data_IF_701268708481
#
_entry.id   IF_701268708481
#
_cell.length_a   1.000
_cell.length_b   1.000
_cell.length_c   1.000
_cell.angle_alpha   90.00
_cell.angle_beta   90.00
_cell.angle_gamma   90.00
#
_symmetry.space_group_name_H-M   'P 1'
#
loop_
_entity.id
_entity.type
_entity.pdbx_description
1 polymer ?
#
# COMPACT_ATOMS: atom_id res chain seq x y z
N UNK A 1 -6.20 -9.38 -23.62
CA UNK A 1 -6.22 -8.22 -22.07
C UNK A 1 -6.10 -9.83 -21.73
N UNK A 2 -5.01 -9.67 -20.39
CA UNK A 2 -4.91 -10.60 -19.08
C UNK A 2 -6.29 -10.33 -18.20
N UNK A 3 -6.79 -11.20 -17.58
CA UNK A 3 -7.79 -11.24 -16.62
C UNK A 3 -7.83 -10.44 -14.97
N UNK A 4 -8.00 -9.82 -14.53
CA UNK A 4 -7.60 -9.71 -13.21
C UNK A 4 -7.19 -10.31 -12.80
N UNK A 5 -6.09 -10.08 -12.00
CA UNK A 5 -5.48 -10.99 -10.59
C UNK A 5 -6.82 -11.53 -9.47
N UNK A 6 -6.97 -12.56 -9.27
CA UNK A 6 -7.78 -12.40 -8.33
C UNK A 6 -7.58 -11.62 -6.96
N UNK A 7 -8.53 -11.43 -5.71
CA UNK A 7 -8.37 -10.60 -4.87
C UNK A 7 -7.83 -11.09 -4.02
N UNK A 8 -5.98 -11.39 -3.56
CA UNK A 8 -5.81 -11.80 -2.72
C UNK A 8 -6.40 -11.40 -1.18
N UNK A 9 -6.63 -12.38 -0.72
CA UNK A 9 -7.33 -11.99 0.79
C UNK A 9 -6.58 -12.78 1.37
N UNK A 10 -5.33 -11.82 2.39
CA UNK A 10 -5.21 -12.70 3.33
C UNK A 10 -5.57 -13.95 4.03
N UNK A 11 -5.05 -15.18 4.72
CA UNK A 11 -5.99 -16.50 4.82
C UNK A 11 -5.83 -15.87 6.22
N UNK A 12 -5.34 -15.32 6.79
CA UNK A 12 -5.11 -14.45 8.47
C UNK A 12 -4.59 -13.27 8.77
N UNK A 13 -5.09 -12.99 9.65
CA UNK A 13 -5.31 -11.36 9.81
C UNK A 13 -4.78 -10.62 11.36
N UNK A 14 -4.05 -10.12 11.90
CA UNK A 14 -4.23 -9.77 13.25
C UNK A 14 -5.87 -8.89 13.63
N UNK A 15 -6.14 -9.23 14.72
CA UNK A 15 -7.09 -8.76 15.13
C UNK A 15 -7.06 -6.69 14.86
N UNK A 16 -8.02 -6.52 14.30
CA UNK A 16 -8.06 -4.48 13.97
C UNK A 16 -7.20 -4.62 12.25
N UNK A 17 -6.65 -5.56 12.14
CA UNK A 17 -6.14 -5.66 10.55
C UNK A 17 -6.87 -5.53 9.56
N UNK A 18 -6.63 -4.52 8.65
CA UNK A 18 -7.42 -4.84 7.39
C UNK A 18 -5.84 -4.68 5.93
N UNK A 19 -6.50 -5.51 5.12
CA UNK A 19 -6.12 -5.66 4.09
C UNK A 19 -6.47 -4.60 2.99
N UNK A 20 -5.56 -3.97 2.86
CA UNK A 20 -5.62 -2.51 1.49
C UNK A 20 -5.06 -2.62 0.02
N UNK A 21 -6.01 -3.58 -0.58
CA UNK A 21 -5.28 -3.88 -2.05
C UNK A 21 -5.10 -2.53 -2.79
N UNK A 22 -4.04 -2.48 -3.82
CA UNK A 22 -3.56 -1.10 -4.73
C UNK A 22 -4.68 -1.59 -5.72
N UNK A 23 -5.34 -0.90 -6.14
CA UNK A 23 -6.16 -0.87 -7.17
C UNK A 23 -5.63 -0.36 -8.20
N UNK A 24 -6.17 -0.26 -9.47
CA UNK A 24 -5.97 0.18 -10.51
C UNK A 24 -5.09 1.36 -11.05
N UNK A 25 -6.28 2.27 -10.39
CA UNK A 25 -6.34 3.55 -10.12
C UNK A 25 -4.68 4.56 -9.03
N UNK A 26 -4.83 3.30 -8.00
CA UNK A 26 -3.95 3.54 -6.95
C UNK A 26 -2.58 3.27 -7.68
N UNK A 27 -2.58 2.35 -8.62
CA UNK A 27 -1.44 2.16 -9.10
C UNK A 27 -0.76 3.09 -9.83
N UNK A 28 -1.69 3.39 -10.94
CA UNK A 28 -1.38 4.45 -11.78
C UNK A 28 -0.83 5.91 -11.43
N UNK A 29 -2.20 6.07 -9.95
CA UNK A 29 -1.48 7.24 -9.63
C UNK A 29 0.32 7.23 -8.70
N UNK A 30 0.77 6.01 -8.16
CA UNK A 30 1.85 5.58 -7.51
C UNK A 30 2.91 5.81 -8.76
N UNK A 31 2.59 5.41 -9.91
CA UNK A 31 3.46 5.12 -10.95
C UNK A 31 4.06 6.94 -11.63
N UNK A 32 2.65 7.49 -11.76
CA UNK A 32 3.06 9.00 -11.75
C UNK A 32 3.61 9.89 -10.65
N UNK A 33 3.60 9.48 -9.37
CA UNK A 33 4.37 10.31 -8.42
C UNK A 33 5.57 10.08 -8.24
N UNK A 34 5.91 8.15 -8.75
CA UNK A 34 6.64 7.54 -7.94
C UNK A 34 7.68 7.50 -9.66
N UNK A 35 7.77 7.72 -11.01
CA UNK A 35 8.19 7.39 -12.04
C UNK A 35 8.85 6.30 -12.21
N UNK A 36 7.68 5.03 -11.43
CA UNK A 36 8.55 3.64 -11.74
C UNK A 36 6.97 2.44 -11.96
N UNK A 37 7.19 1.76 -12.88
CA UNK A 37 6.16 0.83 -12.87
C UNK A 37 5.93 0.10 -11.79
N UNK A 38 4.77 0.30 -11.17
CA UNK A 38 3.76 -0.35 -9.91
C UNK A 38 3.74 -1.90 -10.30
N UNK A 39 3.96 -2.60 -11.16
CA UNK A 39 3.77 -4.24 -11.49
C UNK A 39 5.19 -4.83 -11.35
N UNK A 40 6.30 -3.57 -11.50
CA UNK A 40 7.35 -4.48 -11.37
C UNK A 40 7.85 -4.56 -9.72
N UNK A 41 7.46 -3.89 -8.90
CA UNK A 41 7.33 -3.47 -7.35
C UNK A 41 6.29 -4.81 -6.94
N UNK A 42 5.72 -5.75 -7.78
CA UNK A 42 5.06 -6.89 -7.50
C UNK A 42 4.38 -7.01 -5.94
N UNK A 43 4.01 -6.01 -5.42
CA UNK A 43 3.40 -5.28 -4.62
C UNK A 43 1.56 -5.80 -4.96
N UNK A 44 0.96 -6.07 -4.42
CA UNK A 44 -0.53 -6.36 -4.29
C UNK A 44 -1.65 -5.14 -3.35
N UNK A 45 -1.09 -5.03 -2.10
CA UNK A 45 -1.58 -4.49 -1.08
C UNK A 45 -0.69 -4.22 0.04
N UNK A 46 -1.48 -3.61 1.38
CA UNK A 46 -0.81 -2.86 2.24
C UNK A 46 -1.73 -3.54 3.63
N UNK A 47 -1.10 -3.71 4.59
CA UNK A 47 -1.82 -4.28 5.78
C UNK A 47 -1.56 -2.36 6.77
N UNK A 48 -2.89 -2.18 7.40
CA UNK A 48 -3.24 -1.23 7.91
C UNK A 48 -4.41 -1.26 9.10
N UNK A 49 -4.30 -0.37 10.18
CA UNK A 49 -4.93 -0.20 11.51
C UNK A 49 -6.47 0.16 10.85
N UNK A 50 -7.55 -0.46 10.95
CA UNK A 50 -8.82 -0.10 10.24
C UNK A 50 -8.76 -0.25 8.70
N UNK A 51 -9.98 0.03 8.15
CA UNK A 51 -10.42 0.15 6.25
C UNK A 51 -10.29 0.90 6.02
N UNK A 52 -10.32 1.11 4.27
CA UNK A 52 -9.61 2.14 3.42
C UNK A 52 -10.74 3.46 4.25
N UNK A 53 -10.11 4.36 4.60
CA UNK A 53 -11.02 5.63 4.78
C UNK A 53 -11.88 6.34 3.10
N UNK A 54 -13.03 7.31 2.94
CA UNK A 54 -13.39 7.72 2.01
C UNK A 54 -13.11 9.08 2.16
N UNK A 55 -13.15 10.05 0.99
CA UNK A 55 -12.87 11.40 0.99
C UNK A 55 -14.62 11.98 1.77
N UNK A 56 -14.41 12.73 2.33
CA UNK A 56 -15.71 13.46 2.83
C UNK A 56 -15.87 14.65 1.27
N UNK A 57 -14.57 14.84 0.87
CA UNK A 57 -14.26 16.24 -0.08
C UNK A 57 -14.97 15.45 -1.67
N UNK A 58 -14.05 14.95 -1.90
CA UNK A 58 -14.13 14.66 -3.32
C UNK A 58 -14.81 13.03 -3.81
N UNK A 59 -14.89 12.31 -2.79
CA UNK A 59 -15.21 10.82 -2.50
C UNK A 59 -14.25 9.76 -3.01
N UNK A 60 -13.27 10.08 -3.36
CA UNK A 60 -12.11 9.13 -3.26
C UNK A 60 -11.83 8.32 -2.40
N UNK A 61 -11.99 6.85 -2.41
CA UNK A 61 -11.60 5.54 -1.09
C UNK A 61 -9.70 6.08 -1.46
N UNK A 62 -9.89 6.06 0.20
CA UNK A 62 -8.07 6.54 0.31
C UNK A 62 -7.17 5.16 0.33
N UNK A 63 -6.42 5.16 0.15
CA UNK A 63 -5.24 4.39 -0.26
C UNK A 63 -3.46 4.92 0.04
N UNK A 64 -2.49 3.93 -0.43
CA UNK A 64 -1.49 4.01 -0.49
C UNK A 64 -0.39 5.31 -0.88
N UNK A 65 -1.24 5.64 -1.99
CA UNK A 65 -1.58 6.56 -2.96
C UNK A 65 -1.15 8.20 -2.22
N UNK A 66 -2.28 7.93 -1.28
CA UNK A 66 -2.23 9.20 -0.38
C UNK A 66 -1.17 9.45 0.07
N UNK A 67 -0.45 8.54 1.30
CA UNK A 67 1.01 8.69 2.14
C UNK A 67 1.75 8.98 1.18
N UNK A 68 2.20 8.55 -0.23
CA UNK A 68 3.51 9.01 -0.75
C UNK A 68 3.03 10.20 -1.64
N UNK A 69 1.63 10.64 -1.61
CA UNK A 69 1.08 11.77 -2.24
C UNK A 69 1.72 12.86 -1.09
N UNK A 70 1.28 12.84 0.75
CA UNK A 70 1.83 13.56 1.34
C UNK A 70 3.17 13.56 1.77
N UNK A 71 3.89 12.52 1.80
CA UNK A 71 5.70 12.57 1.90
C UNK A 71 6.20 13.38 0.90
N UNK A 72 5.79 13.44 -0.35
CA UNK A 72 6.16 13.89 -1.66
C UNK A 72 6.03 15.49 -1.04
N UNK A 73 4.57 15.90 -1.26
CA UNK A 73 3.83 17.05 -0.88
C UNK A 73 4.53 17.76 0.21
N UNK A 74 5.01 17.29 1.34
CA UNK A 74 5.63 17.95 2.42
C UNK A 74 6.97 17.88 2.85
N UNK A 75 7.24 17.08 1.23
CA UNK A 75 9.17 17.58 1.08
C UNK A 75 9.62 16.16 2.12
N UNK A 76 9.53 15.45 3.21
CA UNK A 76 9.81 14.70 3.93
C UNK A 76 10.42 13.71 3.04
N UNK A 77 10.02 13.21 2.04
CA UNK A 77 10.86 11.96 1.05
C UNK A 77 11.05 12.35 -0.27
N UNK A 78 12.03 12.05 -1.05
CA UNK A 78 12.01 12.35 -2.09
C UNK A 78 11.29 10.97 -2.80
N UNK A 79 11.27 11.25 -4.48
CA UNK A 79 10.65 10.21 -4.80
C UNK A 79 11.92 8.95 -5.56
N UNK A 80 13.09 9.33 -5.39
CA UNK A 80 13.77 8.08 -5.30
C UNK A 80 14.36 7.07 -3.90
N UNK A 81 13.61 8.10 -2.92
CA UNK A 81 13.79 7.41 -1.12
C UNK A 81 12.63 6.27 -1.81
N UNK A 82 11.57 6.78 -1.96
CA UNK A 82 10.19 6.15 -1.77
C UNK A 82 10.13 5.08 -2.42
N UNK A 83 10.77 5.00 -4.13
CA UNK A 83 10.75 4.02 -4.51
C UNK A 83 11.97 2.79 -4.29
N UNK A 84 13.02 3.22 -3.98
CA UNK A 84 13.90 2.56 -3.16
C UNK A 84 13.52 1.48 -1.75
N UNK A 85 12.87 2.38 -1.02
CA UNK A 85 12.29 2.37 0.05
C UNK A 85 11.34 0.67 -0.49
N UNK A 86 10.40 0.80 -1.32
CA UNK A 86 9.40 -0.20 -2.09
C UNK A 86 10.07 -0.84 -2.64
N UNK A 87 11.06 -0.79 -3.21
CA UNK A 87 12.20 -2.38 -3.73
C UNK A 87 12.71 -3.08 -2.45
N UNK A 88 13.57 -2.23 -1.24
CA UNK A 88 14.23 -3.10 -0.49
C UNK A 88 12.94 -3.21 0.86
N UNK A 89 11.84 -3.29 0.53
CA UNK A 89 10.42 -3.39 1.37
C UNK A 89 10.71 -2.82 2.71
N UNK A 90 11.39 -1.18 2.72
CA UNK A 90 11.85 -0.64 3.93
C UNK A 90 10.74 -0.24 4.15
N UNK A 91 10.44 -0.14 5.38
CA UNK A 91 9.39 0.77 6.17
C UNK A 91 9.53 2.02 6.87
N UNK A 92 8.28 3.21 6.09
CA UNK A 92 8.72 4.66 6.74
C UNK A 92 7.92 4.55 7.98
N UNK A 93 8.22 5.47 8.94
CA UNK A 93 7.15 5.86 9.77
C UNK A 93 5.70 5.70 9.37
N UNK A 94 4.49 5.84 10.14
CA UNK A 94 3.34 6.11 9.51
C UNK A 94 3.18 7.78 9.65
N UNK A 95 2.63 8.32 8.80
CA UNK A 95 2.18 10.00 9.11
C UNK A 95 0.84 10.10 9.93
N UNK A 96 0.75 10.89 10.73
CA UNK A 96 0.22 11.12 11.58
C UNK A 96 -1.27 12.20 10.84
N UNK A 97 -1.06 12.39 9.80
CA UNK A 97 -1.85 13.14 9.01
C UNK A 97 -1.81 12.55 7.47
N UNK A 98 -2.41 12.34 6.82
CA UNK A 98 -2.59 11.99 5.17
C UNK A 98 -3.49 13.05 4.34
N UNK A 99 -3.03 13.62 3.74
CA UNK A 99 -3.80 14.07 1.84
C UNK A 99 -4.31 13.28 1.47
N UNK A 100 -5.25 13.89 1.07
CA UNK A 100 -6.32 13.35 -0.38
C UNK A 100 -5.41 13.28 -1.45
N UNK A 101 -4.71 12.09 -2.41
CA UNK A 101 -3.62 12.95 -3.16
C UNK A 101 -4.72 13.07 -4.87
N UNK A 102 -6.18 13.56 -4.98
CA UNK A 102 -6.73 13.97 -5.64
C UNK A 102 -7.39 15.04 -5.73
N UNK A 103 -7.55 15.49 -4.39
CA UNK A 103 -7.96 16.92 -4.05
C UNK A 103 -7.38 17.57 -2.81
N UNK A 104 -6.32 17.25 -2.11
CA UNK A 104 -5.64 17.80 -1.53
C UNK A 104 -6.34 17.96 0.26
N UNK A 105 -7.58 17.54 0.70
CA UNK A 105 -8.24 17.46 1.44
C UNK A 105 -6.96 16.98 2.53
N UNK A 106 -7.03 17.42 3.67
CA UNK A 106 -6.21 16.64 4.64
C UNK A 106 -7.07 15.78 5.71
N UNK A 107 -7.27 14.92 6.04
CA UNK A 107 -7.55 14.26 7.11
C UNK A 107 -6.65 13.39 8.34
N UNK A 108 -6.84 13.46 9.46
CA UNK A 108 -6.41 13.27 10.68
C UNK A 108 -6.23 11.77 10.42
N UNK A 109 -5.22 10.71 10.13
CA UNK A 109 -5.17 9.43 10.00
C UNK A 109 -4.79 8.87 11.71
N UNK A 110 -5.10 8.86 12.32
CA UNK A 110 -4.82 7.46 13.37
C UNK A 110 -4.35 5.84 12.74
N UNK A 111 -3.63 6.24 11.56
CA UNK A 111 -3.66 4.85 11.06
C UNK A 111 -2.17 4.32 10.58
N UNK A 112 -1.93 3.23 11.69
CA UNK A 112 -0.74 2.93 11.71
C UNK A 112 -0.60 2.11 11.05
N UNK A 113 0.71 1.31 10.61
CA UNK A 113 0.83 -0.37 10.23
C UNK A 113 0.88 -1.16 11.26
N UNK A 114 0.11 -2.08 10.92
CA UNK A 114 -0.18 -2.65 12.20
C UNK A 114 0.90 -3.89 12.60
N UNK A 115 2.21 -3.96 11.99
CA UNK A 115 2.91 -4.49 11.86
C UNK A 115 4.43 -4.46 11.26
N UNK A 116 5.60 -4.35 11.65
CA UNK A 116 6.78 -4.58 10.74
C UNK A 116 6.79 -5.89 9.74
N UNK A 117 6.86 -5.17 8.46
CA UNK A 117 6.58 -6.26 7.21
C UNK A 117 5.28 -6.84 6.62
N UNK A 118 4.21 -5.31 7.02
CA UNK A 118 2.96 -5.39 6.63
C UNK A 118 2.68 -5.56 4.77
N UNK A 119 3.99 -5.67 4.02
CA UNK A 119 3.43 -6.04 2.56
C UNK A 119 3.28 -7.22 2.25
N UNK A 120 1.83 -7.33 1.10
CA UNK A 120 1.51 -8.63 0.80
C UNK A 120 2.33 -8.87 -1.12
N UNK A 121 2.93 -9.57 -0.49
CA UNK A 121 3.41 -9.92 -1.88
C UNK A 121 2.86 -10.08 -3.23
N UNK A 122 2.55 -10.33 -4.63
CA UNK A 122 2.20 -10.67 -5.43
C UNK A 122 2.71 -12.42 -5.72
N UNK A 123 2.25 -13.73 -5.54
CA UNK A 123 2.76 -14.67 -5.33
C UNK A 123 3.93 -14.90 -6.68
N UNK A 124 4.78 -15.34 -5.90
CA UNK A 124 5.94 -16.14 -7.41
C UNK A 124 5.59 -16.75 -7.59
N UNK A 125 6.08 -17.64 -8.94
CA UNK A 125 5.59 -18.93 -9.28
C UNK A 125 5.25 -19.90 -8.43
N UNK A 126 4.57 -21.04 -8.77
CA UNK A 126 3.63 -21.50 -7.76
C UNK A 126 4.31 -22.56 -6.83
N UNK A 127 5.76 -22.35 -6.66
CA UNK A 127 6.35 -23.50 -5.78
C UNK A 127 7.01 -22.65 -4.73
N UNK A 128 5.57 -22.37 -3.26
CA UNK A 128 6.41 -22.64 -1.86
C UNK A 128 5.54 -23.09 -1.43
N UNK A 129 4.94 -24.23 -1.34
CA UNK A 129 3.72 -25.16 -0.12
C UNK A 129 4.90 -24.99 0.83
N UNK A 130 4.29 -24.40 1.99
CA UNK A 130 4.49 -24.78 3.18
C UNK A 130 4.53 -26.13 3.89
N UNK A 131 5.34 -27.03 3.11
CA UNK A 131 5.48 -28.43 4.22
C UNK A 131 6.43 -28.02 5.33
N UNK A 132 6.11 -28.14 6.45
CA UNK A 132 5.05 -28.67 7.48
C UNK A 132 6.14 -29.53 8.33
N UNK A 133 6.55 -29.42 9.30
CA UNK A 133 7.49 -29.85 10.43
C UNK A 133 6.57 -31.62 10.19
N UNK A 134 7.40 -32.41 10.21
CA UNK A 134 7.39 -33.79 11.20
C UNK A 134 8.97 -34.67 10.32
N UNK A 135 9.73 -35.01 10.55
CA UNK A 135 10.89 -36.34 11.34
C UNK A 135 12.05 -35.84 11.82
#
# INVERSE_FOLDING_TARGET
MAAPLPAYVPKQMPPGAHYWPVEDYEAAKLEQLLGVQWSSLRIRGFIFEGPKPTCDTCGKTGGFDDFVYTALENGIHSKDFIAEALRARTEAQPHDMVLCSSCGTQWLVSRRWVRRNTWIEGDPDPEYGEDGVSR
#
